data_IF_492633914440
#
_entry.id   IF_492633914440
#
_cell.length_a   1.000
_cell.length_b   1.000
_cell.length_c   1.000
_cell.angle_alpha   90.00
_cell.angle_beta   90.00
_cell.angle_gamma   90.00
#
_symmetry.space_group_name_H-M   'P 1'
#
loop_
_entity.id
_entity.type
_entity.pdbx_description
1 polymer ?
#
# COMPACT_ATOMS: atom_id res chain seq x y z
N UNK A 1 -10.50 6.78 -12.69
CA UNK A 1 -10.73 5.89 -11.54
C UNK A 1 -9.64 6.28 -10.68
N UNK A 2 -10.13 7.71 -10.44
CA UNK A 2 -9.33 8.38 -8.80
C UNK A 2 -9.94 8.13 -7.86
N UNK A 3 -9.11 7.00 -6.48
CA UNK A 3 -10.20 7.16 -5.62
C UNK A 3 -8.93 7.56 -4.15
N UNK A 4 -9.80 7.53 -3.23
CA UNK A 4 -8.97 6.77 -1.70
C UNK A 4 -9.49 5.81 -1.21
N UNK A 5 -8.55 5.08 -0.35
CA UNK A 5 -8.48 3.50 -0.19
C UNK A 5 -8.30 3.78 1.33
N UNK A 6 -8.78 3.12 2.78
CA UNK A 6 -8.61 3.27 4.15
C UNK A 6 -8.68 0.98 4.11
N UNK A 7 -7.81 0.98 4.21
CA UNK A 7 -7.05 -0.12 4.98
C UNK A 7 -6.87 -0.68 6.26
N UNK A 8 -7.48 -1.49 7.12
CA UNK A 8 -6.59 -1.95 7.81
C UNK A 8 -6.28 -3.48 8.05
N UNK A 9 -5.11 -3.22 8.92
CA UNK A 9 -4.16 -4.51 8.06
C UNK A 9 -4.04 -5.10 9.94
N UNK A 10 -3.68 -6.29 10.10
CA UNK A 10 -2.89 -7.31 11.18
C UNK A 10 -1.85 -8.08 10.38
N UNK A 11 -0.56 -8.42 11.33
CA UNK A 11 -0.22 -9.36 10.36
C UNK A 11 1.30 -9.66 11.34
N UNK A 12 1.66 -11.00 11.32
CA UNK A 12 2.14 -11.65 12.29
C UNK A 12 3.58 -11.73 12.23
N UNK A 13 4.41 -12.07 12.90
CA UNK A 13 6.39 -12.10 12.71
C UNK A 13 6.31 -12.75 11.64
N UNK A 14 7.09 -11.73 10.39
CA UNK A 14 7.80 -12.39 9.66
C UNK A 14 6.67 -12.75 8.32
N UNK A 15 5.45 -12.03 8.08
CA UNK A 15 4.63 -12.14 7.43
C UNK A 15 5.02 -10.66 6.74
N UNK A 16 4.82 -10.87 5.46
CA UNK A 16 4.36 -10.32 3.99
C UNK A 16 3.42 -9.94 3.33
N UNK A 17 2.99 -8.96 2.73
CA UNK A 17 1.75 -8.67 1.75
C UNK A 17 2.04 -7.69 1.34
N UNK A 18 0.53 -6.94 0.32
CA UNK A 18 0.72 -6.10 -0.33
C UNK A 18 -0.53 -5.80 -0.34
N UNK A 19 -1.23 -4.17 -0.86
CA UNK A 19 -2.51 -3.74 -1.41
C UNK A 19 -2.13 -3.35 -2.64
N UNK A 20 -3.05 -3.82 -3.67
CA UNK A 20 -2.54 -3.43 -5.09
C UNK A 20 -3.79 -2.81 -5.23
N UNK A 21 -3.47 -1.13 -5.43
CA UNK A 21 -3.98 0.00 -6.02
C UNK A 21 -4.74 -0.39 -7.92
N UNK A 22 -5.64 -0.43 -8.07
CA UNK A 22 -6.16 -1.07 -9.65
C UNK A 22 -5.57 -2.25 -10.43
N UNK A 23 -5.19 -3.18 -9.61
CA UNK A 23 -4.02 -4.21 -9.83
C UNK A 23 -2.85 -4.37 -10.66
N UNK A 24 -2.11 -2.93 -10.12
CA UNK A 24 -0.90 -2.40 -11.07
C UNK A 24 -0.09 -1.97 -9.94
N UNK A 25 -0.09 -1.30 -8.91
CA UNK A 25 0.95 -0.70 -8.15
C UNK A 25 0.20 -0.82 -6.17
N UNK A 26 1.26 -1.65 -5.94
CA UNK A 26 1.27 -2.18 -4.79
C UNK A 26 1.92 -1.27 -3.68
N UNK A 27 0.82 -0.82 -2.49
CA UNK A 27 1.62 -0.23 -1.39
C UNK A 27 1.51 -2.41 -0.10
N UNK A 28 2.89 -1.76 0.19
CA UNK A 28 3.88 -2.72 0.65
C UNK A 28 2.81 -3.39 2.09
N UNK A 29 2.91 -4.29 2.60
CA UNK A 29 2.44 -4.94 4.30
C UNK A 29 4.15 -5.53 4.63
N UNK A 30 4.22 -5.47 5.13
CA UNK A 30 5.79 -6.20 5.54
C UNK A 30 6.13 -5.85 7.22
N UNK A 31 6.57 -7.13 8.39
CA UNK A 31 6.88 -6.97 9.41
C UNK A 31 8.48 -6.51 9.48
N UNK A 32 8.84 -5.06 9.62
CA UNK A 32 9.72 -4.33 9.79
C UNK A 32 9.85 -3.95 10.42
N UNK A 33 8.90 -3.66 11.42
CA UNK A 33 8.96 -2.66 12.87
C UNK A 33 10.08 -2.05 13.01
N UNK A 34 10.93 -0.63 13.19
CA UNK A 34 11.88 -0.54 13.87
C UNK A 34 12.81 -0.25 13.13
N UNK A 35 12.56 -0.94 11.67
CA UNK A 35 13.98 -0.68 10.79
C UNK A 35 14.00 0.55 9.55
N UNK A 36 15.25 0.97 8.75
CA UNK A 36 15.58 1.78 8.19
C UNK A 36 14.59 1.51 6.76
N UNK A 37 13.85 2.36 6.56
CA UNK A 37 12.99 2.84 5.63
C UNK A 37 13.73 2.42 4.03
N UNK A 38 12.98 1.41 3.17
CA UNK A 38 13.46 1.42 1.86
C UNK A 38 12.31 1.26 0.93
N UNK A 39 12.38 0.83 -0.21
CA UNK A 39 11.83 1.28 -1.59
C UNK A 39 10.95 -0.26 -1.66
N UNK A 40 10.94 -1.46 -0.75
CA UNK A 40 10.53 -2.52 -0.14
C UNK A 40 10.03 -2.51 1.50
N UNK A 41 9.92 -1.54 2.27
CA UNK A 41 9.96 -1.72 3.55
C UNK A 41 8.33 -1.27 3.59
N UNK A 42 7.70 -0.92 4.59
CA UNK A 42 5.86 -1.49 5.12
C UNK A 42 5.79 0.17 4.70
N UNK A 43 4.66 0.49 3.78
CA UNK A 43 4.25 1.88 3.34
C UNK A 43 4.85 2.12 1.85
N UNK A 44 6.13 1.48 1.30
CA UNK A 44 6.74 1.71 0.32
C UNK A 44 5.42 1.65 -1.15
N UNK A 45 5.48 2.48 -2.23
CA UNK A 45 5.50 1.77 -3.34
C UNK A 45 6.31 0.92 -3.72
N UNK A 46 5.78 -0.35 -3.80
CA UNK A 46 7.07 -1.78 -3.62
C UNK A 46 7.57 -1.58 -4.90
N UNK A 47 9.49 -1.17 -5.11
CA UNK A 47 10.08 -0.85 -5.58
C UNK A 47 10.56 0.56 -6.83
N UNK A 48 9.67 1.00 -6.05
CA UNK A 48 9.17 2.43 -6.90
C UNK A 48 9.81 3.71 -5.77
N UNK A 49 8.66 3.91 -4.68
CA UNK A 49 9.35 5.00 -3.89
C UNK A 49 9.34 4.87 -1.98
N UNK A 50 10.41 4.70 -1.78
CA UNK A 50 10.55 4.56 -0.36
C UNK A 50 9.64 5.62 0.27
N UNK A 51 9.00 4.64 1.68
CA UNK A 51 8.21 5.99 2.37
C UNK A 51 9.51 6.81 3.52
N UNK A 52 8.92 8.21 3.94
CA UNK A 52 10.02 9.17 4.53
C UNK A 52 10.27 8.59 5.57
N UNK A 53 9.56 7.83 6.58
CA UNK A 53 9.51 7.17 7.73
C UNK A 53 9.20 5.61 8.15
N UNK A 54 9.71 4.85 8.78
CA UNK A 54 8.34 3.22 9.05
C UNK A 54 8.04 3.97 10.18
N UNK A 55 6.68 3.55 10.05
CA UNK A 55 5.63 4.36 10.31
C UNK A 55 4.45 2.74 10.88
N UNK A 56 5.59 1.53 10.49
CA UNK A 56 4.91 0.33 11.29
C UNK A 56 4.83 0.19 12.79
N UNK A 57 3.67 -0.51 13.72
CA UNK A 57 3.82 -0.99 14.63
C UNK A 57 4.24 -2.59 14.56
N UNK A 58 4.66 -2.78 15.90
CA UNK A 58 5.01 -4.59 16.38
C UNK A 58 3.95 -5.24 15.89
N UNK A 59 4.69 -5.90 14.75
CA UNK A 59 3.73 -7.40 14.81
C UNK A 59 2.15 -7.91 15.61
N UNK A 60 1.05 -8.19 14.98
CA UNK A 60 0.31 -8.41 15.80
C UNK A 60 -0.65 -7.36 16.17
N UNK A 61 -0.53 -6.29 16.32
CA UNK A 61 -0.59 -4.62 16.20
C UNK A 61 -1.81 -4.29 14.70
N UNK A 62 -3.14 -3.53 14.62
CA UNK A 62 -3.71 -2.70 13.84
C UNK A 62 -2.80 -2.22 13.05
N UNK A 63 -2.73 -1.99 12.28
CA UNK A 63 -2.21 -0.85 11.32
C UNK A 63 -3.03 -0.27 10.22
N UNK A 64 -3.09 1.06 9.86
CA UNK A 64 -3.97 1.84 8.83
C UNK A 64 -2.88 2.63 7.45
N UNK A 65 -3.84 1.78 6.66
CA UNK A 65 -3.36 2.78 5.23
C UNK A 65 -4.61 3.57 5.08
N UNK A 66 -4.57 5.12 4.52
CA UNK A 66 -5.15 5.99 3.92
C UNK A 66 -4.33 6.56 2.57
N UNK A 67 -4.76 5.40 1.19
CA UNK A 67 -4.03 5.70 0.13
C UNK A 67 -5.13 6.64 -0.51
N UNK A 68 -4.21 7.65 -1.55
CA UNK A 68 -5.03 8.22 -2.57
C UNK A 68 -4.22 8.19 -3.62
N UNK A 69 -5.74 7.90 -4.66
CA UNK A 69 -4.65 7.27 -6.10
C UNK A 69 -5.07 8.42 -7.13
N UNK A 70 -4.46 9.47 -7.81
CA UNK A 70 -5.31 10.07 -8.73
C UNK A 70 -4.31 10.19 -10.31
N UNK A 71 -4.71 9.74 -10.75
CA UNK A 71 -4.20 9.17 -12.12
C UNK A 71 -2.39 8.34 -11.99
N UNK A 72 -1.95 8.77 -11.56
CA UNK A 72 -0.51 8.17 -11.42
C UNK A 72 0.03 8.75 -10.04
N UNK A 73 -0.51 9.67 -9.70
CA UNK A 73 -0.19 10.28 -8.12
C UNK A 73 -0.49 9.35 -6.86
N UNK A 74 0.53 8.97 -6.07
CA UNK A 74 0.03 8.25 -5.15
C UNK A 74 0.13 8.88 -3.84
N UNK A 75 -0.40 8.67 -2.68
CA UNK A 75 -0.03 9.66 -1.35
C UNK A 75 -0.82 8.66 -0.52
N UNK A 76 0.27 8.38 0.65
CA UNK A 76 0.11 7.13 1.49
C UNK A 76 0.40 7.44 2.95
N UNK A 77 -0.69 7.50 3.58
CA UNK A 77 -0.54 7.54 4.99
C UNK A 77 -0.59 6.51 5.61
N UNK A 78 0.23 6.31 7.02
CA UNK A 78 0.96 5.41 7.42
C UNK A 78 0.42 5.21 8.90
N UNK A 79 -0.59 4.92 9.12
CA UNK A 79 -0.99 4.84 10.92
C UNK A 79 -1.17 6.83 11.41
N UNK A 80 -1.28 7.16 10.86
CA UNK A 80 -1.98 8.82 10.77
C UNK A 80 -0.48 9.24 10.18
N UNK A 81 0.48 8.86 9.73
CA UNK A 81 1.96 9.71 9.32
C UNK A 81 1.48 9.69 7.90
N UNK A 82 1.98 10.91 6.91
CA UNK A 82 2.08 10.86 5.59
C UNK A 82 3.44 9.99 5.38
N UNK A 83 3.25 9.49 4.62
CA UNK A 83 4.79 8.47 4.60
C UNK A 83 5.36 8.33 2.67
N UNK A 84 4.00 8.70 2.27
CA UNK A 84 4.57 9.27 0.31
C UNK A 84 3.22 10.42 0.09
N UNK A 85 3.82 11.32 -0.14
CA UNK A 85 3.15 12.96 -0.57
C UNK A 85 3.74 12.76 -2.01
N UNK A 86 2.46 12.79 -2.33
CA UNK A 86 2.13 12.95 -3.77
C UNK A 86 3.17 12.12 -4.93
N UNK A 87 3.54 11.14 -4.42
CA UNK A 87 4.62 10.71 -5.22
C UNK A 87 4.48 10.25 -6.80
N UNK A 88 4.64 10.52 -7.77
CA UNK A 88 4.76 10.08 -8.96
C UNK A 88 5.08 8.54 -9.22
N UNK A 89 4.28 7.51 -10.24
CA UNK A 89 4.25 6.18 -9.89
C UNK A 89 5.25 6.25 -11.75
N UNK A 90 6.72 5.83 -11.47
CA UNK A 90 7.17 5.18 -12.29
C UNK A 90 7.40 3.98 -12.66
N UNK A 91 6.12 3.26 -13.61
CA UNK A 91 5.64 1.84 -13.98
C UNK A 91 4.89 0.89 -12.83
N UNK A 92 5.05 -0.02 -13.44
CA UNK A 92 3.83 -1.42 -12.56
C UNK A 92 4.52 -1.86 -11.38
N UNK A 93 4.18 -2.09 -10.54
CA UNK A 93 5.06 -3.02 -9.14
C UNK A 93 4.72 -4.00 -9.47
N UNK A 94 5.50 -5.26 -8.17
CA UNK A 94 5.27 -7.25 -8.42
C UNK A 94 3.77 -7.25 -8.73
N UNK A 95 2.59 -6.13 -7.94
CA UNK A 95 1.26 -7.29 -7.85
C UNK A 95 0.61 -6.76 -9.14
N UNK A 96 2.10 -6.27 -10.65
CA UNK A 96 0.88 -5.77 -11.92
C UNK A 96 -0.13 -7.17 -12.68
N UNK A 97 -1.03 -7.06 -12.83
CA UNK A 97 -1.53 -8.18 -13.62
C UNK A 97 -1.69 -7.79 -15.54
N UNK A 98 -1.39 -6.87 -15.44
CA UNK A 98 -1.58 -5.88 -16.56
C UNK A 98 -1.01 -4.13 -16.75
N UNK A 99 -0.30 -4.21 -18.03
CA UNK A 99 0.44 -3.15 -18.24
C UNK A 99 -0.61 -1.97 -18.56
N UNK A 100 -2.07 -1.88 -18.48
CA UNK A 100 -2.87 -1.17 -19.46
C UNK A 100 -3.22 0.01 -17.92
N UNK A 101 -1.72 0.76 -17.61
CA UNK A 101 -1.84 2.44 -16.21
C UNK A 101 -3.32 3.19 -16.64
N UNK A 102 -3.80 3.32 -17.76
CA UNK A 102 -4.59 4.02 -18.52
C UNK A 102 -6.28 3.74 -18.21
N UNK A 103 -6.90 2.78 -17.76
CA UNK A 103 -7.33 1.90 -17.19
C UNK A 103 -8.16 2.13 -15.87
N UNK A 104 -9.21 1.52 -15.33
CA UNK A 104 -9.48 1.19 -14.03
C UNK A 104 -8.91 -0.46 -13.85
N UNK A 105 -8.94 -0.37 -12.55
CA UNK A 105 -8.58 -2.02 -11.83
C UNK A 105 -9.16 -2.01 -10.66
N UNK A 106 -9.44 -3.30 -10.41
CA UNK A 106 -9.97 -3.98 -9.02
C UNK A 106 -8.75 -3.43 -7.85
N UNK A 107 -9.26 -3.60 -6.46
CA UNK A 107 -8.47 -3.68 -5.34
C UNK A 107 -8.04 -5.04 -5.09
N UNK A 108 -6.60 -5.36 -4.69
CA UNK A 108 -5.97 -6.82 -4.78
C UNK A 108 -5.37 -6.61 -3.30
N UNK A 109 -5.49 -7.80 -2.62
CA UNK A 109 -4.77 -8.26 -1.23
C UNK A 109 -3.75 -9.42 -1.70
N UNK A 110 -2.21 -9.20 -1.38
CA UNK A 110 -1.40 -10.02 -1.81
C UNK A 110 -1.57 -11.35 -0.70
N UNK A 111 -1.48 -12.58 -0.94
CA UNK A 111 -1.58 -13.85 0.31
C UNK A 111 -0.81 -14.76 0.21
N UNK A 112 -0.08 -15.56 0.75
CA UNK A 112 0.71 -16.68 0.66
C UNK A 112 2.13 -16.71 1.45
N UNK A 113 2.18 -15.56 1.73
CA UNK A 113 3.87 -15.00 2.45
C UNK A 113 3.65 -14.68 4.12
N UNK A 114 2.82 -15.81 4.76
CA UNK A 114 2.81 -15.54 5.96
C UNK A 114 0.68 -15.07 6.70
N UNK A 115 0.62 -15.13 7.51
CA UNK A 115 -0.83 -14.61 8.23
C UNK A 115 -1.01 -13.19 8.08
N UNK A 116 -1.68 -13.03 7.35
CA UNK A 116 -2.55 -11.35 7.31
C UNK A 116 -3.79 -11.44 7.50
N UNK A 117 -4.62 -10.25 8.68
CA UNK A 117 -5.88 -10.24 8.26
C UNK A 117 -6.45 -8.68 8.48
N UNK A 118 -7.16 -8.75 7.49
CA UNK A 118 -7.71 -7.14 6.92
C UNK A 118 -9.42 -6.95 7.68
N UNK A 119 -9.15 -5.70 7.96
CA UNK A 119 -10.73 -5.27 8.30
C UNK A 119 -11.27 -3.85 7.96
N UNK A 120 -12.34 -3.50 7.49
CA UNK A 120 -12.78 -2.06 7.42
C UNK A 120 -11.84 -1.68 6.33
N UNK A 121 -11.82 -2.45 4.99
CA UNK A 121 -11.60 -1.79 3.38
C UNK A 121 -12.83 -0.72 3.35
N UNK A 122 -12.37 0.49 2.80
CA UNK A 122 -12.98 1.23 2.55
C UNK A 122 -12.78 2.38 0.63
N UNK A 123 -13.16 1.75 -0.05
CA UNK A 123 -12.78 2.29 -1.01
C UNK A 123 -13.78 3.84 -1.08
N UNK A 124 -13.64 5.08 -1.53
CA UNK A 124 -14.45 6.56 -1.84
C UNK A 124 -14.27 6.95 -3.04
N UNK A 125 -14.55 6.67 -3.97
CA UNK A 125 -14.72 7.36 -5.85
C UNK A 125 -14.05 8.63 -4.97
N UNK A 126 -13.57 9.48 -5.84
CA UNK A 126 -13.07 11.36 -6.29
C UNK A 126 -13.49 11.27 -7.63
N UNK A 127 -14.70 11.99 -6.94
CA UNK A 127 -15.68 12.45 -7.90
C UNK A 127 -14.52 13.91 -9.08
N UNK A 128 -13.83 13.18 -10.22
CA UNK A 128 -13.43 14.63 -11.00
C UNK A 128 -15.50 15.46 -11.79
#
# INVERSE_FOLDING_TARGET
>A
WNFKLHVQFRLAQHSNSGVALRNRYEVQILDDYGRPPNAHSAGALYSRIAPSENASKPANEWETYDIRLVGRQVTVVFNGKKVIEKGVIDGLTAMAHDADEGKPGGIALQGDHGPVEFRKITITPLMH
#
